data_IF_322042080585
#
_entry.id   IF_322042080585
#
_cell.length_a   1.000
_cell.length_b   1.000
_cell.length_c   1.000
_cell.angle_alpha   90.00
_cell.angle_beta   90.00
_cell.angle_gamma   90.00
#
_symmetry.space_group_name_H-M   'P 1'
#
loop_
_entity.id
_entity.type
_entity.pdbx_description
1 polymer ?
#
# COMPACT_ATOMS: atom_id res chain seq x y z
N UNK A 1 2.58 0.41 -0.46
CA UNK A 1 1.45 0.42 -0.05
C UNK A 1 -0.04 0.93 -0.77
N UNK A 2 -0.94 0.17 -0.94
CA UNK A 2 -2.03 -0.01 -1.91
C UNK A 2 -3.09 -0.84 -2.06
N UNK A 3 -4.20 -0.28 -2.79
CA UNK A 3 -5.65 -1.42 -2.66
C UNK A 3 -5.77 -1.77 -3.59
N UNK A 4 -6.61 -0.74 -4.64
CA UNK A 4 -7.03 -0.91 -6.44
C UNK A 4 -6.20 -1.63 -7.30
N UNK A 5 -6.80 -1.66 -8.23
CA UNK A 5 -5.85 -2.36 -9.69
C UNK A 5 -5.29 -0.85 -9.90
N UNK A 6 -5.26 0.21 -9.80
CA UNK A 6 -4.14 1.25 -10.40
C UNK A 6 -2.89 1.07 -9.18
N UNK A 7 -3.62 0.39 -8.09
CA UNK A 7 -2.41 0.07 -7.67
C UNK A 7 -1.57 -1.06 -7.50
N UNK A 8 -2.61 -2.30 -7.81
CA UNK A 8 -1.75 -3.27 -8.52
C UNK A 8 -1.15 -3.31 -9.79
N UNK A 9 -1.12 -2.20 -10.65
CA UNK A 9 -0.70 -2.37 -11.49
C UNK A 9 1.07 -1.46 -11.38
N UNK A 10 0.90 -0.60 -10.34
CA UNK A 10 2.21 0.00 -10.01
C UNK A 10 2.77 -1.21 -9.93
N UNK A 11 2.54 -2.36 -8.59
CA UNK A 11 2.89 -2.98 -7.92
C UNK A 11 3.61 -3.91 -8.83
N UNK A 12 2.91 -4.64 -10.13
CA UNK A 12 3.36 -5.21 -11.45
C UNK A 12 4.42 -4.25 -11.57
N UNK A 13 4.51 -3.47 -12.06
CA UNK A 13 5.59 -2.65 -12.60
C UNK A 13 6.80 -2.31 -12.16
N UNK A 14 6.43 -1.84 -10.70
CA UNK A 14 7.50 -2.07 -9.76
C UNK A 14 8.80 -3.17 -9.56
N UNK A 15 7.46 -4.56 -9.88
CA UNK A 15 8.23 -5.97 -9.45
C UNK A 15 9.00 -6.31 -11.12
N UNK A 16 8.67 -6.12 -12.11
CA UNK A 16 9.34 -6.17 -13.67
C UNK A 16 10.59 -5.39 -13.56
N UNK A 17 10.79 -4.55 -13.34
CA UNK A 17 11.84 -3.75 -13.20
C UNK A 17 12.74 -3.83 -11.83
N UNK A 18 12.46 -4.96 -11.16
CA UNK A 18 13.99 -5.93 -10.67
C UNK A 18 14.00 -5.04 -8.85
N UNK A 19 12.48 -4.09 -9.07
CA UNK A 19 12.68 -3.59 -7.23
C UNK A 19 12.40 -4.74 -6.46
N UNK A 20 13.28 -4.59 -5.37
CA UNK A 20 12.92 -5.94 -4.15
C UNK A 20 12.33 -5.24 -2.93
N UNK A 21 10.63 -6.06 -3.57
CA UNK A 21 9.60 -5.17 -2.30
C UNK A 21 9.53 -6.04 -1.40
N UNK A 22 10.29 -5.48 -0.50
CA UNK A 22 10.31 -6.17 1.04
C UNK A 22 9.39 -6.32 1.61
N UNK A 23 7.79 -5.70 1.16
CA UNK A 23 6.69 -6.17 2.10
C UNK A 23 5.35 -5.39 1.57
N UNK A 24 4.15 -5.58 1.18
CA UNK A 24 2.75 -5.07 0.68
C UNK A 24 1.65 -4.88 1.74
N UNK A 25 1.52 -3.42 1.66
CA UNK A 25 0.64 -3.24 2.56
C UNK A 25 -0.70 -2.87 1.87
N UNK A 26 -1.95 -3.86 1.75
CA UNK A 26 -3.28 -3.02 1.43
C UNK A 26 -4.46 -3.15 2.95
N UNK A 27 -5.55 -2.65 2.73
CA UNK A 27 -6.64 -2.29 3.30
C UNK A 27 -6.74 -4.22 3.34
N UNK A 28 -7.36 -4.82 4.91
CA UNK A 28 -8.27 -5.45 5.15
C UNK A 28 -9.19 -6.34 3.87
N UNK A 29 -9.43 -7.09 3.94
CA UNK A 29 -10.58 -8.09 2.60
C UNK A 29 -11.78 -7.44 3.74
N UNK A 30 -12.74 -6.87 2.28
CA UNK A 30 -13.70 -6.53 2.53
C UNK A 30 -14.83 -7.10 1.79
N UNK A 31 -15.99 -7.45 2.33
CA UNK A 31 -17.53 -8.17 1.56
C UNK A 31 -17.46 -7.30 0.61
N UNK A 32 -17.85 -7.93 -0.95
CA UNK A 32 -17.66 -7.37 -1.83
C UNK A 32 -19.03 -7.74 -2.88
N UNK A 33 -20.15 -7.52 -3.55
CA UNK A 33 -21.15 -7.83 -4.46
C UNK A 33 -22.18 -8.56 -3.90
N UNK A 34 -23.12 -9.10 -4.26
CA UNK A 34 -24.09 -9.89 -4.14
C UNK A 34 -24.15 -11.05 -3.60
N UNK A 35 -24.11 -10.92 -2.20
CA UNK A 35 -23.88 -12.46 -1.49
C UNK A 35 -22.43 -12.12 -0.18
N UNK A 36 -21.99 -11.09 -0.21
CA UNK A 36 -20.75 -10.23 1.12
C UNK A 36 -19.90 -11.07 1.27
N UNK A 37 -18.88 -12.25 0.03
CA UNK A 37 -17.66 -12.64 0.19
C UNK A 37 -16.70 -11.72 0.53
N UNK A 38 -16.14 -12.45 1.29
CA UNK A 38 -14.63 -11.71 1.23
C UNK A 38 -13.91 -11.94 -0.05
N UNK A 39 -13.24 -10.47 0.04
CA UNK A 39 -12.78 -10.43 -1.54
C UNK A 39 -11.24 -9.96 -1.42
N UNK A 40 -10.49 -10.44 -1.58
CA UNK A 40 -8.55 -9.89 -1.12
C UNK A 40 -8.83 -8.80 -2.24
N UNK A 41 -7.68 -7.66 -1.68
CA UNK A 41 -7.69 -6.33 -2.86
C UNK A 41 -6.83 -6.95 -3.95
N UNK A 42 -7.02 -6.44 -4.98
CA UNK A 42 -6.06 -6.11 -6.09
C UNK A 42 -4.56 -6.28 -5.86
N UNK A 43 -4.23 -5.65 -5.20
CA UNK A 43 -2.60 -5.51 -4.81
C UNK A 43 -2.08 -6.55 -3.75
N UNK A 44 -3.32 -7.70 -3.11
CA UNK A 44 -3.22 -8.45 -2.02
C UNK A 44 -3.06 -9.24 -3.41
N UNK A 45 -3.71 -9.86 -4.02
CA UNK A 45 -3.33 -10.75 -4.82
C UNK A 45 -1.86 -10.70 -5.68
N UNK A 46 -1.91 -9.54 -6.47
CA UNK A 46 -0.35 -9.53 -7.11
C UNK A 46 0.90 -9.87 -5.95
N UNK A 47 0.49 -9.40 -4.61
CA UNK A 47 1.43 -10.42 -3.63
C UNK A 47 2.07 -11.67 -3.45
N UNK A 48 0.28 -12.10 -3.15
CA UNK A 48 0.76 -13.51 -2.87
C UNK A 48 1.32 -14.27 -4.05
N UNK A 49 0.70 -14.21 -5.15
CA UNK A 49 1.42 -14.34 -6.12
C UNK A 49 2.92 -14.59 -6.81
N UNK A 50 2.94 -13.48 -5.91
CA UNK A 50 4.83 -13.06 -6.30
C UNK A 50 5.47 -13.43 -4.48
N UNK A 51 5.25 -14.06 -3.95
CA UNK A 51 5.24 -14.62 -2.26
C UNK A 51 5.94 -13.21 -1.22
N UNK A 52 5.27 -12.28 -1.77
CA UNK A 52 5.91 -10.91 -0.98
C UNK A 52 4.82 -10.98 0.17
N UNK A 53 5.02 -10.79 1.10
CA UNK A 53 4.74 -10.43 2.79
C UNK A 53 3.46 -9.73 2.51
N UNK A 54 2.13 -9.85 2.91
CA UNK A 54 1.12 -8.99 3.39
C UNK A 54 0.78 -8.31 4.20
N UNK A 55 0.39 -7.27 4.76
CA UNK A 55 0.53 -6.45 5.77
C UNK A 55 -0.75 -5.81 5.74
N UNK A 56 -1.81 -6.39 6.45
CA UNK A 56 -3.38 -5.31 6.46
C UNK A 56 -3.75 -4.73 7.84
N UNK A 57 -2.98 -4.23 8.33
CA UNK A 57 -3.45 -3.11 9.78
C UNK A 57 -5.06 -2.70 9.22
N UNK A 58 -5.77 -2.35 10.12
CA UNK A 58 -6.76 -1.19 10.03
C UNK A 58 -6.19 0.16 10.45
N UNK A 59 -5.23 0.37 11.16
CA UNK A 59 -4.63 1.60 10.93
C UNK A 59 -3.21 1.56 11.62
N UNK A 60 -2.50 2.47 11.44
CA UNK A 60 -0.95 2.86 12.01
C UNK A 60 -1.01 3.03 13.11
N UNK A 61 -2.15 3.02 14.33
CA UNK A 61 -2.29 4.08 15.83
C UNK A 61 -1.19 3.04 16.28
N UNK A 62 -1.32 1.53 16.49
CA UNK A 62 -0.82 0.52 17.25
C UNK A 62 0.95 0.70 17.00
N UNK A 63 1.45 0.78 17.83
CA UNK A 63 3.27 0.57 17.31
C UNK A 63 3.75 -0.74 16.66
N UNK A 64 3.47 -2.03 17.53
CA UNK A 64 3.35 -3.13 16.14
C UNK A 64 3.37 -3.02 14.63
N UNK A 65 2.16 -2.70 14.15
CA UNK A 65 2.09 -1.98 12.92
C UNK A 65 3.13 -1.03 12.35
N UNK A 66 3.63 0.07 13.13
CA UNK A 66 4.91 1.03 13.12
C UNK A 66 5.84 -0.33 12.98
N UNK A 67 6.47 -0.88 14.11
CA UNK A 67 7.61 -2.22 14.07
C UNK A 67 7.62 -3.11 13.15
N UNK A 68 6.55 -3.27 12.83
CA UNK A 68 6.50 -4.03 11.49
C UNK A 68 7.02 -4.27 10.26
N UNK A 69 6.49 -2.39 10.04
CA UNK A 69 7.20 -1.70 9.10
C UNK A 69 8.80 -1.71 8.76
N UNK A 70 9.17 -1.28 10.64
CA UNK A 70 10.47 -0.69 10.57
C UNK A 70 11.27 -2.05 10.18
N UNK A 71 10.80 -3.09 10.21
CA UNK A 71 11.65 -4.50 10.49
C UNK A 71 11.65 -5.17 9.04
N UNK A 72 11.32 -4.49 8.35
CA UNK A 72 11.36 -4.51 6.71
C UNK A 72 12.21 -3.74 6.28
N UNK A 73 12.85 -3.02 7.18
CA UNK A 73 13.87 -1.72 6.76
C UNK A 73 14.04 -1.26 5.14
N UNK A 74 12.60 -0.51 4.95
CA UNK A 74 12.74 -0.43 3.07
C UNK A 74 13.24 1.20 3.20
N UNK A 75 14.14 1.30 2.12
CA UNK A 75 14.76 2.71 1.66
C UNK A 75 13.46 3.25 1.38
N UNK A 76 12.10 2.71 0.53
CA UNK A 76 11.82 3.85 0.26
C UNK A 76 9.57 3.26 0.51
N UNK A 77 8.89 4.19 0.58
CA UNK A 77 7.87 3.69 0.47
C UNK A 77 6.52 3.97 -0.70
N UNK A 78 6.70 3.24 -1.61
CA UNK A 78 5.73 3.69 -2.78
C UNK A 78 4.12 3.42 -2.42
N UNK A 79 3.59 4.58 -2.72
CA UNK A 79 2.04 4.85 -2.06
C UNK A 79 0.86 5.00 -3.28
N UNK A 80 0.15 4.24 -3.60
CA UNK A 80 -0.80 4.33 -4.27
C UNK A 80 -2.18 4.26 -3.97
N UNK A 81 -3.44 5.15 -3.94
CA UNK A 81 -4.64 4.68 -3.38
C UNK A 81 -5.00 3.62 -2.09
N UNK A 82 -4.29 4.16 -0.98
CA UNK A 82 -4.54 3.32 -0.16
C UNK A 82 -5.67 3.20 0.86
N UNK A 83 -5.86 4.47 0.69
CA UNK A 83 -6.88 5.13 1.96
C UNK A 83 -6.90 5.01 3.34
N UNK A 84 -5.80 4.92 3.49
CA UNK A 84 -5.41 4.84 5.06
C UNK A 84 -4.16 6.22 5.23
N UNK A 85 -4.63 7.00 6.37
CA UNK A 85 -3.77 8.16 6.68
C UNK A 85 -2.60 7.61 7.11
N UNK A 86 -1.07 7.77 6.75
CA UNK A 86 0.05 7.56 7.49
C UNK A 86 0.77 8.54 8.61
N UNK A 87 0.46 7.98 9.74
CA UNK A 87 1.26 9.43 10.46
C UNK A 87 2.80 9.82 10.25
N UNK A 88 3.14 10.78 11.32
CA UNK A 88 4.19 11.03 10.75
C UNK A 88 5.46 9.96 11.21
N UNK A 89 5.20 9.27 11.97
CA UNK A 89 5.98 7.83 12.37
C UNK A 89 5.90 6.65 11.95
N UNK A 90 5.13 6.62 10.70
CA UNK A 90 5.25 6.00 9.56
C UNK A 90 6.17 6.52 8.08
N UNK A 91 5.96 8.04 7.97
CA UNK A 91 6.61 8.66 6.93
C UNK A 91 7.91 8.42 7.30
N UNK A 92 9.09 8.48 8.60
CA UNK A 92 9.80 8.28 8.75
C UNK A 92 10.23 7.27 9.16
N UNK A 93 9.69 6.08 8.55
CA UNK A 93 10.42 4.61 8.37
C UNK A 93 11.51 4.63 7.67
N UNK A 94 10.80 4.65 6.80
CA UNK A 94 11.79 4.37 5.21
C UNK A 94 13.07 5.59 5.30
N UNK A 95 14.22 5.13 4.68
CA UNK A 95 15.64 6.19 4.51
C UNK A 95 15.16 7.50 3.77
N UNK A 96 14.47 7.21 2.49
CA UNK A 96 13.89 8.48 1.46
C UNK A 96 12.56 8.41 1.66
N UNK A 97 11.84 8.56 2.68
CA UNK A 97 10.61 8.86 2.88
C UNK A 97 9.12 7.90 1.99
N UNK A 98 7.90 8.35 2.47
CA UNK A 98 7.09 7.96 1.01
C UNK A 98 6.60 8.77 0.16
N UNK A 99 6.37 8.43 -1.25
CA UNK A 99 6.06 8.79 -2.77
C UNK A 99 4.71 8.62 -2.72
N UNK A 100 3.88 9.53 -2.90
CA UNK A 100 2.37 9.37 -3.08
C UNK A 100 2.24 9.26 -5.22
N UNK A 101 1.31 8.28 -5.50
CA UNK A 101 0.78 8.79 -6.66
C UNK A 101 -0.48 9.04 -7.09
N UNK A 102 -0.45 10.78 -7.18
CA UNK A 102 -1.68 11.27 -7.47
C UNK A 102 -2.37 11.24 -8.89
N UNK A 103 -3.50 10.80 -8.97
CA UNK A 103 -4.29 10.55 -9.97
C UNK A 103 -4.38 12.10 -10.87
N UNK A 104 -4.01 13.14 -10.29
CA UNK A 104 -4.00 14.66 -11.27
C UNK A 104 -2.78 15.35 -11.20
N UNK A 105 -2.92 16.61 -11.78
CA UNK A 105 -1.96 17.69 -12.55
C UNK A 105 -1.83 18.16 -10.71
N UNK A 106 -1.03 18.03 -9.79
CA UNK A 106 -1.26 19.17 -8.27
C UNK A 106 -0.79 20.41 -9.02
N UNK A 107 -1.10 21.66 -8.43
CA UNK A 107 -1.60 21.65 -7.00
C UNK A 107 -3.44 21.42 -7.03
N UNK A 108 -3.80 21.30 -8.16
CA UNK A 108 -5.33 20.84 -8.62
C UNK A 108 -5.72 19.75 -8.11
N UNK A 109 -6.96 19.66 -8.17
CA UNK A 109 -7.51 18.10 -7.74
C UNK A 109 -6.73 17.34 -6.14
N UNK A 110 -6.56 18.07 -5.38
CA UNK A 110 -6.56 17.54 -4.17
C UNK A 110 -7.11 16.80 -3.56
N UNK A 111 -7.49 15.52 -3.19
CA UNK A 111 -8.19 14.54 -2.02
C UNK A 111 -8.52 12.86 -2.70
N UNK A 112 -9.76 12.54 -2.11
CA UNK A 112 -9.57 11.35 -2.80
C UNK A 112 -10.46 10.56 -3.82
N UNK A 113 -10.58 11.75 -5.14
CA UNK A 113 -11.66 11.39 -5.99
C UNK A 113 -11.33 12.70 -7.23
N UNK A 114 -9.97 12.67 -7.70
CA UNK A 114 -9.10 13.62 -7.89
C UNK A 114 -10.13 13.54 -9.71
#
# INVERSE_FOLDING_TARGET
MGTPDIAATCLKKILADGFEVVGVYTQPDRPKGRGMKLVASPVKEVALHANIPVFQPENFRDEETVEALRALKPDICAVVAYGRILPQKVLDVPTLGCINIHASLLPKYRGSAP
#
